data_IF_256395273104
#
_entry.id   IF_256395273104
#
_cell.length_a   1.000
_cell.length_b   1.000
_cell.length_c   1.000
_cell.angle_alpha   90.00
_cell.angle_beta   90.00
_cell.angle_gamma   90.00
#
_symmetry.space_group_name_H-M   'P 1'
#
loop_
_entity.id
_entity.type
_entity.pdbx_description
1 polymer ?
#
# COMPACT_ATOMS: atom_id res chain seq x y z
N UNK A 1 -5.86 -64.33 -18.36
CA UNK A 1 -5.38 -63.69 -19.97
C UNK A 1 -6.16 -62.26 -20.14
N UNK A 2 -6.91 -61.72 -19.05
CA UNK A 2 -7.73 -60.68 -18.82
C UNK A 2 -6.90 -59.22 -18.81
N UNK A 3 -6.14 -59.19 -17.48
CA UNK A 3 -5.42 -58.19 -17.55
C UNK A 3 -4.68 -57.03 -17.67
N UNK A 4 -3.46 -57.99 -18.79
CA UNK A 4 -2.70 -57.24 -19.68
C UNK A 4 -3.71 -56.09 -20.66
N UNK A 5 -4.98 -56.37 -21.14
CA UNK A 5 -5.51 -55.84 -22.38
C UNK A 5 -6.02 -54.50 -21.90
N UNK A 6 -6.54 -54.86 -20.58
CA UNK A 6 -7.54 -53.77 -19.92
C UNK A 6 -6.21 -52.61 -19.79
N UNK A 7 -5.16 -52.94 -19.31
CA UNK A 7 -4.45 -52.19 -18.73
C UNK A 7 -4.09 -51.00 -20.22
N UNK A 8 -4.03 -51.73 -21.15
CA UNK A 8 -3.58 -51.43 -22.51
C UNK A 8 -4.85 -50.06 -23.10
N UNK A 9 -5.83 -50.60 -22.88
CA UNK A 9 -6.84 -49.95 -22.99
C UNK A 9 -6.96 -48.48 -22.30
N UNK A 10 -6.46 -48.55 -20.94
CA UNK A 10 -6.81 -47.69 -19.61
C UNK A 10 -5.51 -46.23 -20.71
N UNK A 11 -4.28 -47.00 -21.01
CA UNK A 11 -3.18 -46.09 -20.89
C UNK A 11 -3.28 -45.43 -22.29
N UNK A 12 -3.94 -46.13 -23.62
CA UNK A 12 -4.52 -45.46 -24.95
C UNK A 12 -5.77 -44.33 -24.51
N UNK A 13 -6.59 -44.70 -23.43
CA UNK A 13 -8.16 -43.77 -23.23
C UNK A 13 -7.08 -42.46 -22.91
N UNK A 14 -6.38 -42.67 -21.93
CA UNK A 14 -5.61 -41.91 -21.10
C UNK A 14 -4.16 -40.79 -21.51
N UNK A 15 -4.37 -41.67 -23.21
CA UNK A 15 -3.21 -40.75 -24.08
C UNK A 15 -4.11 -40.05 -24.83
N UNK A 16 -5.66 -40.34 -25.07
CA UNK A 16 -6.18 -40.08 -25.97
C UNK A 16 -7.03 -38.55 -25.38
N UNK A 17 -7.27 -38.95 -24.12
CA UNK A 17 -7.99 -37.70 -23.30
C UNK A 17 -6.56 -36.47 -23.18
N UNK A 18 -5.48 -36.84 -22.48
CA UNK A 18 -4.81 -36.15 -22.20
C UNK A 18 -3.75 -35.35 -23.22
N UNK A 19 -3.57 -35.90 -24.12
CA UNK A 19 -2.54 -35.61 -25.16
C UNK A 19 -3.77 -34.40 -26.29
N UNK A 20 -4.87 -34.59 -26.60
CA UNK A 20 -5.63 -33.44 -27.05
C UNK A 20 -5.43 -32.02 -25.70
N UNK A 21 -5.48 -32.47 -24.20
CA UNK A 21 -5.71 -31.61 -23.57
C UNK A 21 -4.65 -30.76 -23.25
N UNK A 22 -3.58 -31.35 -23.76
CA UNK A 22 -1.95 -31.11 -23.51
C UNK A 22 -1.96 -30.07 -25.07
N UNK A 23 -1.99 -30.72 -25.79
CA UNK A 23 -1.76 -29.84 -27.00
C UNK A 23 -3.27 -28.87 -27.30
N UNK A 24 -4.07 -28.83 -26.98
CA UNK A 24 -5.21 -27.60 -27.50
C UNK A 24 -4.75 -26.87 -25.72
N UNK A 25 -4.29 -27.21 -24.56
CA UNK A 25 -4.04 -26.24 -23.93
C UNK A 25 -3.01 -25.51 -24.50
N UNK A 26 -1.85 -25.72 -24.83
CA UNK A 26 -0.77 -25.18 -25.78
C UNK A 26 -1.01 -24.10 -26.61
N UNK A 27 -2.24 -24.65 -27.43
CA UNK A 27 -2.25 -24.04 -28.93
C UNK A 27 -3.47 -22.86 -28.48
N UNK A 28 -4.32 -22.79 -26.99
CA UNK A 28 -5.02 -21.18 -26.65
C UNK A 28 -3.91 -20.52 -26.02
N UNK A 29 -2.88 -20.92 -24.91
CA UNK A 29 -2.22 -20.03 -24.53
C UNK A 29 -1.48 -18.98 -25.39
N UNK A 30 -1.70 -17.96 -26.14
CA UNK A 30 -1.16 -16.49 -26.07
C UNK A 30 -0.62 -16.46 -25.04
N UNK A 31 0.68 -16.33 -25.08
CA UNK A 31 1.44 -15.83 -24.19
C UNK A 31 1.37 -14.42 -24.15
N UNK A 32 0.51 -14.25 -23.11
CA UNK A 32 0.47 -12.36 -22.74
C UNK A 32 1.73 -12.55 -22.66
N UNK A 33 2.87 -11.88 -23.29
CA UNK A 33 4.23 -11.20 -22.88
C UNK A 33 3.90 -10.09 -21.56
N UNK A 34 4.42 -10.67 -20.75
CA UNK A 34 4.68 -10.30 -19.30
C UNK A 34 5.57 -8.53 -19.46
N UNK A 35 5.14 -7.69 -18.84
CA UNK A 35 6.03 -6.38 -18.68
C UNK A 35 6.95 -6.58 -17.45
N UNK A 36 8.35 -6.67 -18.17
CA UNK A 36 9.64 -6.61 -17.21
C UNK A 36 9.75 -5.19 -17.00
N UNK A 37 9.84 -4.94 -15.35
CA UNK A 37 10.92 -3.77 -15.00
C UNK A 37 12.65 -3.32 -15.04
N UNK A 38 12.66 -2.38 -15.34
CA UNK A 38 13.92 -2.44 -14.54
C UNK A 38 13.92 -1.61 -13.49
N UNK A 39 14.17 -2.61 -11.85
CA UNK A 39 14.19 -2.18 -10.45
C UNK A 39 15.03 -2.03 -9.72
N UNK A 40 15.16 -0.97 -9.03
CA UNK A 40 16.75 -1.31 -8.16
C UNK A 40 16.06 -1.96 -7.31
N UNK A 41 17.02 -3.32 -6.76
CA UNK A 41 16.69 -3.98 -5.63
C UNK A 41 17.77 -3.13 -4.60
N UNK A 42 17.23 -2.64 -3.76
CA UNK A 42 17.78 -2.06 -2.36
C UNK A 42 18.85 -3.18 -1.43
N UNK A 43 18.59 -4.74 -1.27
CA UNK A 43 19.10 -5.25 -0.44
C UNK A 43 20.01 -5.85 -1.33
N UNK A 44 20.25 -5.81 -2.65
CA UNK A 44 21.75 -6.68 -3.49
C UNK A 44 22.65 -4.97 -3.97
N UNK A 45 22.12 -4.00 -3.80
CA UNK A 45 22.36 -2.81 -4.67
C UNK A 45 22.27 -2.59 -5.89
N UNK A 46 21.68 -3.25 -6.70
CA UNK A 46 22.04 -3.42 -8.33
C UNK A 46 20.68 -3.54 -8.84
N UNK A 47 20.78 -2.67 -9.82
CA UNK A 47 19.04 -3.13 -11.04
C UNK A 47 18.76 -4.42 -11.81
N UNK A 48 17.87 -4.96 -11.09
CA UNK A 48 17.38 -6.10 -12.05
C UNK A 48 16.10 -5.78 -12.81
N UNK A 49 16.22 -6.74 -13.56
CA UNK A 49 14.66 -7.12 -14.59
C UNK A 49 13.99 -8.02 -13.47
N UNK A 50 12.82 -7.61 -13.42
CA UNK A 50 11.47 -7.87 -12.73
C UNK A 50 10.38 -7.86 -13.39
N UNK A 51 9.41 -8.81 -12.93
CA UNK A 51 8.18 -8.87 -13.78
C UNK A 51 7.30 -7.57 -12.62
N UNK A 52 6.40 -7.28 -13.89
CA UNK A 52 5.20 -6.47 -12.59
C UNK A 52 4.72 -7.03 -11.65
N UNK A 53 3.94 -8.12 -11.87
CA UNK A 53 3.27 -9.11 -11.34
C UNK A 53 4.28 -9.70 -10.11
N UNK A 54 5.56 -9.68 -10.49
CA UNK A 54 6.58 -10.39 -9.09
C UNK A 54 6.94 -9.29 -8.49
N UNK A 55 7.04 -7.94 -8.90
CA UNK A 55 7.36 -7.23 -8.03
C UNK A 55 6.15 -6.51 -7.02
N UNK A 56 4.84 -6.90 -7.74
CA UNK A 56 3.61 -6.70 -7.13
C UNK A 56 3.22 -7.25 -5.39
N UNK A 57 4.08 -8.47 -5.91
CA UNK A 57 3.95 -9.44 -4.53
C UNK A 57 4.67 -9.44 -3.31
N UNK A 58 6.14 -8.59 -3.62
CA UNK A 58 6.92 -8.39 -3.03
C UNK A 58 5.88 -6.84 -2.39
N UNK A 59 5.65 -6.20 -3.10
CA UNK A 59 4.60 -4.82 -2.69
C UNK A 59 3.62 -5.40 -1.44
N UNK A 60 2.94 -6.19 -1.87
CA UNK A 60 1.78 -6.48 -1.32
C UNK A 60 2.65 -7.15 -0.10
N UNK A 61 3.12 -8.25 0.03
CA UNK A 61 3.71 -9.01 1.07
C UNK A 61 4.33 -8.02 2.47
N UNK A 62 4.93 -6.51 1.79
CA UNK A 62 5.12 -5.60 2.62
C UNK A 62 4.18 -4.87 3.07
N UNK A 63 3.61 -4.26 2.10
CA UNK A 63 2.16 -3.52 3.00
C UNK A 63 0.78 -3.39 3.58
N UNK A 64 0.44 -4.52 2.97
CA UNK A 64 -0.35 -5.16 4.29
C UNK A 64 -0.53 -6.71 4.69
N UNK A 65 -1.12 -6.94 5.99
CA UNK A 65 -1.45 -7.71 6.04
C UNK A 65 -1.74 -9.23 5.58
N UNK A 66 -1.40 -10.34 5.42
CA UNK A 66 -1.54 -11.07 4.51
C UNK A 66 -2.83 -11.98 5.02
N UNK A 67 -3.08 -12.15 6.17
CA UNK A 67 -4.37 -12.28 6.31
C UNK A 67 -5.70 -11.62 6.25
N UNK A 68 -5.54 -10.19 6.00
CA UNK A 68 -6.51 -9.46 5.32
C UNK A 68 -7.50 -10.21 4.49
N UNK A 69 -8.73 -9.71 4.23
CA UNK A 69 -9.67 -10.31 3.42
C UNK A 69 -9.34 -10.40 2.26
N UNK A 70 -9.58 -11.30 1.50
CA UNK A 70 -9.09 -11.48 0.12
C UNK A 70 -9.58 -10.51 -0.93
N UNK A 71 -10.58 -10.00 -0.86
CA UNK A 71 -10.95 -8.73 -1.34
C UNK A 71 -10.16 -7.40 -1.38
N UNK A 72 -9.91 -7.35 0.17
CA UNK A 72 -8.99 -5.62 0.57
C UNK A 72 -7.68 -6.25 -0.52
N UNK A 73 -7.14 -7.55 0.20
CA UNK A 73 -5.65 -7.94 -0.77
C UNK A 73 -6.08 -7.68 -2.03
N UNK A 74 -6.94 -8.00 -2.96
CA UNK A 74 -6.97 -7.43 -4.38
C UNK A 74 -7.31 -6.25 -4.64
N UNK A 75 -7.71 -5.47 -3.70
CA UNK A 75 -7.99 -4.11 -3.83
C UNK A 75 -6.47 -3.29 -3.84
N UNK A 76 -5.39 -4.05 -3.11
CA UNK A 76 -4.52 -3.69 -2.84
C UNK A 76 -3.41 -3.70 -3.80
N UNK A 77 -3.49 -5.14 -4.44
CA UNK A 77 -3.00 -5.47 -5.97
C UNK A 77 -2.79 -4.39 -6.83
N UNK A 78 -4.39 -3.82 -6.78
CA UNK A 78 -4.91 -3.04 -8.23
C UNK A 78 -4.41 -1.68 -8.29
N UNK A 79 -4.55 -1.03 -6.66
CA UNK A 79 -3.93 0.39 -5.86
C UNK A 79 -2.36 -0.09 -6.35
N UNK A 80 -1.81 -1.14 -6.27
CA UNK A 80 -0.30 -1.01 -6.14
C UNK A 80 0.27 -0.96 -7.33
N UNK A 81 -0.46 -2.19 -8.37
CA UNK A 81 -0.20 -2.03 -9.83
C UNK A 81 -0.13 -0.40 -10.98
N UNK A 82 -1.59 0.14 -10.15
CA UNK A 82 -1.55 1.56 -10.61
C UNK A 82 -0.66 2.60 -10.02
N UNK A 83 -0.35 2.52 -8.85
CA UNK A 83 0.97 3.47 -8.10
C UNK A 83 2.39 2.91 -9.07
N UNK A 84 2.33 1.47 -9.01
CA UNK A 84 3.68 1.42 -9.70
C UNK A 84 3.86 1.70 -11.44
N UNK A 85 2.53 1.52 -12.22
CA UNK A 85 2.70 2.14 -13.57
C UNK A 85 2.74 3.83 -13.63
N UNK A 86 2.03 4.23 -12.95
CA UNK A 86 2.23 5.67 -12.63
C UNK A 86 3.16 6.27 -12.74
N UNK A 87 4.74 5.57 -12.21
CA UNK A 87 6.06 6.21 -11.73
C UNK A 87 6.60 5.80 -13.05
N UNK A 88 6.33 5.23 -13.58
CA UNK A 88 7.02 4.91 -15.19
C UNK A 88 7.06 5.74 -16.29
N UNK A 89 8.17 6.45 -16.97
CA UNK A 89 8.27 7.23 -17.67
C UNK A 89 7.09 6.95 -18.99
N UNK A 90 6.77 5.71 -19.67
CA UNK A 90 6.14 5.63 -20.29
C UNK A 90 4.64 5.94 -19.80
N UNK A 91 3.99 6.28 -18.96
CA UNK A 91 2.91 6.43 -18.31
C UNK A 91 3.06 7.78 -18.19
N UNK A 92 4.12 9.09 -18.05
CA UNK A 92 4.00 10.50 -17.72
C UNK A 92 4.85 10.23 -16.46
N UNK A 93 5.42 9.20 -15.66
CA UNK A 93 6.04 9.30 -14.60
C UNK A 93 7.41 9.99 -14.77
N UNK A 94 8.33 9.87 -13.67
CA UNK A 94 9.85 10.10 -13.45
C UNK A 94 10.57 9.21 -13.26
N UNK A 95 10.33 8.02 -12.99
CA UNK A 95 10.50 6.72 -12.55
C UNK A 95 11.47 6.96 -11.05
N UNK A 96 12.16 5.96 -11.12
CA UNK A 96 12.82 5.74 -9.46
C UNK A 96 13.64 7.23 -9.56
N UNK A 97 13.04 8.19 -8.40
CA UNK A 97 13.43 9.22 -7.84
C UNK A 97 15.34 9.08 -7.58
N UNK A 98 15.76 8.51 -6.54
CA UNK A 98 16.76 7.98 -5.99
C UNK A 98 17.79 7.22 -7.06
N UNK A 99 17.18 6.65 -8.30
CA UNK A 99 18.18 5.57 -8.24
C UNK A 99 18.23 5.65 -9.63
N UNK A 100 18.89 6.64 -10.51
CA UNK A 100 19.10 6.52 -11.98
C UNK A 100 19.14 5.70 -12.97
N UNK A 101 18.35 5.15 -13.67
CA UNK A 101 18.30 4.01 -15.03
C UNK A 101 17.54 3.33 -14.36
N UNK A 102 16.78 3.00 -12.94
CA UNK A 102 15.60 2.30 -12.50
C UNK A 102 14.30 2.69 -12.92
N UNK A 103 12.89 2.21 -13.24
CA UNK A 103 12.06 2.40 -13.45
C UNK A 103 11.26 2.43 -11.66
N UNK A 104 11.71 1.76 -11.33
CA UNK A 104 11.15 1.61 -10.14
C UNK A 104 12.25 0.94 -9.12
N UNK A 105 11.53 1.06 -7.79
CA UNK A 105 12.69 0.73 -7.03
C UNK A 105 12.09 0.02 -5.32
N UNK A 106 12.47 -0.80 -4.59
CA UNK A 106 12.29 -1.70 -3.30
C UNK A 106 12.75 -0.93 -2.34
N UNK A 107 13.43 0.13 -2.03
CA UNK A 107 13.27 1.29 -1.25
C UNK A 107 12.06 2.18 -0.78
N UNK A 108 11.42 1.57 0.27
CA UNK A 108 10.14 2.10 0.85
C UNK A 108 9.97 3.84 0.70
N UNK A 109 11.86 4.51 0.73
CA UNK A 109 11.69 5.88 0.71
C UNK A 109 11.65 6.22 -0.79
N UNK A 110 11.59 5.94 -1.89
CA UNK A 110 11.79 5.91 -3.28
C UNK A 110 10.25 5.78 -3.80
N UNK A 111 9.97 4.29 -3.83
CA UNK A 111 8.55 3.83 -3.95
C UNK A 111 7.86 3.64 -3.32
N UNK A 112 7.62 2.05 -3.25
CA UNK A 112 6.45 1.42 -2.52
C UNK A 112 7.55 0.58 -0.80
N UNK A 113 6.69 0.21 -0.04
CA UNK A 113 7.32 -1.41 0.77
C UNK A 113 7.74 -2.13 -0.02
N UNK A 114 8.37 -2.80 -0.20
CA UNK A 114 9.26 -4.20 -0.53
C UNK A 114 9.35 -5.29 0.37
N UNK A 115 9.27 -6.54 0.40
CA UNK A 115 9.36 -7.52 0.66
C UNK A 115 10.34 -8.81 -0.18
N UNK A 116 11.47 -9.07 -0.07
CA UNK A 116 12.12 -9.88 -0.76
C UNK A 116 11.42 -11.52 -0.40
N UNK A 117 11.97 -12.41 -0.99
CA UNK A 117 11.30 -13.56 -0.71
C UNK A 117 12.01 -13.89 0.72
N UNK A 118 13.68 -13.97 0.68
CA UNK A 118 13.77 -14.27 2.26
C UNK A 118 13.30 -13.14 3.04
N UNK A 119 12.82 -11.72 3.18
CA UNK A 119 12.02 -10.93 4.39
C UNK A 119 11.20 -11.82 4.40
N UNK A 120 10.15 -12.43 3.07
CA UNK A 120 8.59 -12.97 3.36
C UNK A 120 9.10 -13.74 4.21
N UNK A 121 9.86 -14.89 4.11
CA UNK A 121 10.10 -16.35 5.06
C UNK A 121 10.09 -16.14 6.54
N UNK A 122 11.36 -14.41 6.73
CA UNK A 122 11.51 -14.12 7.68
C UNK A 122 10.52 -13.96 8.68
N UNK A 123 9.48 -12.94 7.92
CA UNK A 123 9.07 -12.38 8.69
C UNK A 123 7.13 -13.19 9.07
N UNK A 124 7.24 -14.08 8.32
CA UNK A 124 6.17 -14.97 8.04
C UNK A 124 6.71 -16.14 8.72
N UNK A 125 7.78 -16.91 8.91
CA UNK A 125 8.21 -17.79 9.12
C UNK A 125 7.87 -19.05 8.41
N UNK A 126 8.77 -20.55 8.46
CA UNK A 126 8.83 -21.47 7.45
C UNK A 126 7.20 -21.89 6.96
N UNK A 127 6.60 -22.39 8.64
CA UNK A 127 5.24 -22.97 7.86
C UNK A 127 4.12 -22.05 7.20
N UNK A 128 4.57 -20.50 7.69
CA UNK A 128 2.77 -19.81 7.83
C UNK A 128 3.44 -18.68 6.19
N UNK A 129 4.59 -18.97 5.81
CA UNK A 129 5.17 -18.44 4.38
C UNK A 129 4.24 -19.19 3.76
N UNK A 130 4.13 -20.34 3.29
CA UNK A 130 3.73 -20.92 2.28
C UNK A 130 2.36 -20.82 2.10
N UNK A 131 1.63 -20.69 2.94
CA UNK A 131 -0.15 -20.06 3.31
C UNK A 131 -0.17 -18.00 2.56
N UNK A 132 0.34 -17.35 3.28
CA UNK A 132 0.87 -15.90 3.37
C UNK A 132 0.91 -16.03 2.05
N UNK A 133 1.81 -16.14 1.52
CA UNK A 133 2.39 -16.38 -0.28
C UNK A 133 1.19 -16.59 -1.04
N UNK A 134 0.20 -17.78 -0.54
CA UNK A 134 -0.95 -18.44 -1.79
C UNK A 134 -1.56 -17.46 -1.71
N UNK A 135 -2.04 -16.58 -0.41
CA UNK A 135 -2.92 -16.09 -0.58
C UNK A 135 -2.72 -14.21 -1.33
N UNK A 136 -1.47 -14.04 -1.31
CA UNK A 136 -0.94 -13.09 -2.27
C UNK A 136 -0.85 -12.98 -3.21
N UNK A 137 -0.33 -14.10 -3.70
CA UNK A 137 -0.16 -14.32 -5.12
C UNK A 137 -1.48 -14.81 -5.64
N UNK A 138 -2.30 -15.19 -5.36
CA UNK A 138 -4.05 -15.44 -5.11
C UNK A 138 -4.26 -14.24 -5.57
N UNK A 139 -4.38 -13.02 -4.82
CA UNK A 139 -4.73 -11.79 -4.79
C UNK A 139 -4.37 -10.91 -6.12
N UNK A 140 -3.12 -11.33 -6.74
CA UNK A 140 -2.17 -10.51 -7.83
C UNK A 140 -2.85 -11.07 -8.73
N UNK A 141 -2.67 -12.37 -8.81
CA UNK A 141 -3.25 -13.20 -10.16
C UNK A 141 -4.44 -12.77 -10.37
N UNK A 142 -5.67 -12.73 -9.36
CA UNK A 142 -6.59 -12.59 -9.97
C UNK A 142 -7.25 -10.99 -10.29
N UNK A 143 -6.14 -10.28 -9.84
CA UNK A 143 -6.17 -8.68 -10.58
C UNK A 143 -5.37 -8.94 -12.12
N UNK A 144 -4.61 -9.14 -12.17
CA UNK A 144 -3.67 -9.68 -13.50
C UNK A 144 -4.17 -8.45 -14.61
N UNK A 145 -3.60 -7.25 -14.65
CA UNK A 145 -3.67 -6.44 -15.30
C UNK A 145 -4.36 -5.34 -15.35
N UNK A 146 -5.09 -5.65 -14.04
CA UNK A 146 -6.19 -4.09 -13.59
C UNK A 146 -5.33 -2.93 -12.95
N UNK A 147 -5.87 -1.70 -13.61
CA UNK A 147 -5.60 -0.30 -13.40
C UNK A 147 -6.79 0.25 -12.92
N UNK A 148 -6.84 1.88 -12.20
CA UNK A 148 -7.63 2.39 -11.98
C UNK A 148 -7.11 3.42 -12.62
N UNK A 149 -8.40 4.11 -13.53
CA UNK A 149 -8.03 5.40 -14.44
C UNK A 149 -9.08 6.83 -13.86
N UNK A 150 -8.96 7.45 -14.01
CA UNK A 150 -9.81 9.04 -14.12
C UNK A 150 -9.53 9.69 -15.59
N UNK A 151 -10.70 9.84 -16.21
CA UNK A 151 -10.50 10.31 -17.46
C UNK A 151 -9.23 9.70 -18.29
N UNK A 152 -9.42 8.36 -18.42
CA UNK A 152 -8.54 7.79 -19.18
C UNK A 152 -6.98 7.82 -18.97
N UNK A 153 -6.51 8.21 -17.57
CA UNK A 153 -5.33 8.43 -16.99
C UNK A 153 -5.19 7.63 -15.84
N UNK A 154 -4.07 6.86 -16.05
CA UNK A 154 -3.65 6.42 -14.49
C UNK A 154 -3.88 7.38 -13.20
N UNK A 155 -4.68 7.14 -12.47
CA UNK A 155 -4.84 8.21 -11.31
C UNK A 155 -3.39 7.93 -10.07
N UNK A 156 -3.13 8.74 -9.30
CA UNK A 156 -2.36 8.87 -8.26
C UNK A 156 -2.90 7.43 -7.14
N UNK A 157 -3.00 6.62 -7.23
CA UNK A 157 -3.05 5.05 -6.24
C UNK A 157 -2.79 5.04 -4.84
N UNK A 158 -2.63 5.99 -4.17
CA UNK A 158 -1.92 6.12 -2.87
C UNK A 158 -2.82 5.07 -2.00
N UNK A 159 -2.30 4.73 -0.78
CA UNK A 159 -2.64 4.05 0.23
C UNK A 159 -2.02 4.44 1.28
N UNK A 160 -2.61 3.79 2.58
CA UNK A 160 -1.98 4.07 3.98
C UNK A 160 -2.84 2.66 4.67
N UNK A 161 -2.04 2.53 6.19
CA UNK A 161 -2.30 1.95 6.56
C UNK A 161 -3.96 2.12 7.77
N UNK A 162 -4.04 3.12 8.20
CA UNK A 162 -5.44 3.76 8.64
C UNK A 162 -5.75 4.62 9.10
N UNK A 163 -6.78 5.46 7.98
CA UNK A 163 -6.98 6.39 8.35
C UNK A 163 -7.17 7.55 9.27
N UNK A 164 -7.19 6.74 10.68
CA UNK A 164 -8.25 7.52 12.00
C UNK A 164 -9.65 7.74 11.14
N UNK A 165 -9.88 7.10 10.83
CA UNK A 165 -11.99 7.14 10.89
C UNK A 165 -12.04 7.87 9.92
N UNK A 166 -11.39 8.62 8.63
CA UNK A 166 -11.52 9.53 7.44
C UNK A 166 -10.51 10.02 6.81
N UNK A 167 -10.18 9.61 5.73
CA UNK A 167 -9.24 9.78 4.99
C UNK A 167 -9.30 11.23 4.72
N UNK A 168 -7.98 11.68 4.25
CA UNK A 168 -7.68 12.97 3.69
C UNK A 168 -7.76 13.48 2.08
N UNK A 169 -8.03 14.76 2.10
CA UNK A 169 -8.52 15.08 0.65
C UNK A 169 -6.93 15.47 0.29
N UNK A 170 -6.21 15.29 -1.18
CA UNK A 170 -5.11 15.46 -1.79
C UNK A 170 -4.41 16.80 -1.35
N UNK A 171 -5.36 18.14 -1.94
CA UNK A 171 -5.39 19.70 -1.42
C UNK A 171 -4.37 19.97 -0.30
N UNK A 172 -5.06 18.98 1.24
CA UNK A 172 -4.19 19.29 2.32
C UNK A 172 -2.80 18.65 2.38
N UNK A 173 -2.68 17.40 1.59
CA UNK A 173 -1.48 16.80 1.89
C UNK A 173 -0.45 17.47 0.94
N UNK A 174 -0.98 17.89 -0.56
CA UNK A 174 0.53 18.13 -1.54
C UNK A 174 -0.48 19.35 -2.20
N UNK A 175 -1.73 20.16 -2.13
CA UNK A 175 -1.96 21.35 -2.09
C UNK A 175 -2.47 21.64 -3.80
N UNK A 176 -2.92 20.23 -4.56
CA UNK A 176 -3.56 20.07 -5.51
C UNK A 176 -4.75 19.23 -5.36
N UNK A 177 -6.05 20.11 -6.17
CA UNK A 177 -6.97 18.90 -5.95
C UNK A 177 -7.08 18.05 -6.57
N UNK A 178 -7.46 17.08 -6.00
CA UNK A 178 -7.56 15.68 -7.40
C UNK A 178 -9.19 15.06 -6.98
N UNK A 179 -9.81 15.05 -8.15
CA UNK A 179 -11.14 14.43 -8.11
C UNK A 179 -11.53 13.46 -7.40
N UNK A 180 -10.84 12.30 -7.73
CA UNK A 180 -10.58 10.82 -7.07
C UNK A 180 -10.42 10.64 -5.79
N UNK A 181 -9.45 11.93 -5.34
CA UNK A 181 -8.80 11.67 -3.78
C UNK A 181 -9.56 12.80 -3.08
N UNK A 182 -10.18 12.31 -2.56
CA UNK A 182 -11.82 13.00 -1.39
C UNK A 182 -11.61 12.35 -0.49
N UNK A 183 -11.89 13.40 0.88
CA UNK A 183 -11.49 13.10 2.33
C UNK A 183 -13.27 11.99 2.74
N UNK A 184 -13.03 10.74 2.95
CA UNK A 184 -14.41 9.85 3.34
C UNK A 184 -14.32 9.32 4.48
N UNK A 185 -15.41 9.12 4.50
CA UNK A 185 -15.72 8.24 6.30
C UNK A 185 -14.49 6.67 6.29
N UNK A 186 -14.01 6.71 6.89
CA UNK A 186 -13.52 4.83 7.06
C UNK A 186 -13.63 4.44 8.45
N UNK A 187 -15.49 4.08 8.46
CA UNK A 187 -15.75 3.56 9.96
C UNK A 187 -14.48 2.69 10.78
N UNK A 188 -14.37 1.36 9.80
CA UNK A 188 -13.64 0.39 10.28
C UNK A 188 -12.31 0.71 10.41
N UNK A 189 -12.08 1.46 10.24
CA UNK A 189 -10.40 1.74 10.86
C UNK A 189 -10.29 2.10 12.48
N UNK A 190 -11.29 1.66 13.03
CA UNK A 190 -11.23 1.88 14.55
C UNK A 190 -11.35 0.24 15.25
N UNK A 191 -11.53 -0.66 14.27
CA UNK A 191 -11.81 -1.95 15.02
C UNK A 191 -10.24 -2.63 14.59
N UNK A 192 -9.04 -2.11 14.37
CA UNK A 192 -7.86 -2.02 14.30
C UNK A 192 -7.49 -1.30 15.53
N UNK A 193 -7.49 -1.56 16.64
CA UNK A 193 -7.39 -0.40 18.06
C UNK A 193 -5.76 -0.09 17.76
N UNK A 194 -5.13 -1.44 18.03
CA UNK A 194 -3.84 -1.39 17.55
C UNK A 194 -3.03 0.02 16.85
N UNK A 195 -3.67 -0.18 15.70
CA UNK A 195 -3.06 0.34 14.50
C UNK A 195 -3.54 1.75 14.55
N UNK A 196 -5.28 1.91 15.25
CA UNK A 196 -5.79 3.04 15.03
C UNK A 196 -5.51 4.12 16.07
N UNK A 197 -5.48 3.74 17.32
CA UNK A 197 -4.32 5.22 18.52
C UNK A 197 -3.10 4.64 18.75
N UNK A 198 -2.66 5.32 19.35
CA UNK A 198 -1.25 5.17 20.40
C UNK A 198 -0.70 6.94 20.98
N UNK A 199 -0.49 6.46 21.78
CA UNK A 199 0.01 7.93 22.94
C UNK A 199 1.73 8.16 22.85
N UNK A 200 2.25 8.89 22.60
CA UNK A 200 3.68 9.52 22.63
C UNK A 200 3.97 10.46 23.87
N UNK A 201 5.09 10.29 24.69
CA UNK A 201 5.16 11.29 25.58
C UNK A 201 6.42 11.80 25.63
N UNK A 202 6.27 13.43 25.80
CA UNK A 202 7.95 13.84 25.75
C UNK A 202 7.94 14.63 26.75
N UNK A 203 9.02 14.92 27.94
CA UNK A 203 9.06 15.63 28.87
C UNK A 203 9.52 17.05 28.09
N UNK A 204 9.52 18.16 28.55
CA UNK A 204 9.60 19.62 27.99
C UNK A 204 11.20 19.75 27.94
N UNK A 205 12.10 18.83 28.69
CA UNK A 205 13.44 19.12 27.83
C UNK A 205 13.91 18.62 26.70
N UNK A 206 13.38 17.36 26.61
CA UNK A 206 13.19 16.88 25.38
C UNK A 206 12.86 17.42 24.12
N UNK A 207 11.60 18.49 23.91
CA UNK A 207 11.34 18.91 23.34
C UNK A 207 11.80 19.83 22.75
N UNK A 208 12.53 20.76 24.00
CA UNK A 208 13.62 22.06 24.00
C UNK A 208 14.70 21.15 23.25
N UNK A 209 15.28 20.20 23.76
CA UNK A 209 16.19 19.41 22.72
C UNK A 209 16.42 19.29 21.52
N UNK A 210 14.81 18.77 21.14
CA UNK A 210 14.59 17.91 19.71
C UNK A 210 14.40 19.18 18.97
N UNK A 211 13.56 20.12 18.94
CA UNK A 211 13.10 21.09 18.48
C UNK A 211 14.22 22.48 18.54
N UNK A 212 14.70 22.50 18.81
CA UNK A 212 16.08 23.63 19.41
C UNK A 212 15.93 24.86 19.69
N UNK A 213 15.06 24.78 20.72
CA UNK A 213 14.45 25.85 21.98
C UNK A 213 15.21 26.43 22.76
N UNK A 214 15.46 27.86 22.34
CA UNK A 214 16.50 28.57 23.89
C UNK A 214 15.70 28.94 24.41
N UNK A 215 16.38 29.06 25.88
CA UNK A 215 15.81 29.58 26.76
C UNK A 215 14.85 29.13 27.87
N UNK A 216 14.35 29.83 28.85
CA UNK A 216 14.01 29.63 29.95
C UNK A 216 11.81 29.11 29.83
N UNK A 217 11.92 29.33 28.12
CA UNK A 217 10.52 29.33 28.16
C UNK A 217 9.70 27.92 27.63
N UNK A 218 8.74 27.64 28.24
CA UNK A 218 7.85 26.56 27.94
C UNK A 218 7.88 26.18 26.44
N UNK A 219 8.14 25.32 25.76
CA UNK A 219 7.61 24.24 24.72
C UNK A 219 6.17 24.87 24.64
N UNK A 220 5.48 26.28 24.32
CA UNK A 220 4.43 26.34 24.09
C UNK A 220 4.06 25.25 22.49
N UNK A 221 3.06 24.16 22.85
CA UNK A 221 2.79 23.23 21.88
C UNK A 221 1.16 23.56 21.56
N UNK A 222 1.07 24.61 20.65
CA UNK A 222 -0.10 24.93 19.78
C UNK A 222 -0.89 24.65 18.50
N UNK A 223 -1.32 23.95 18.46
CA UNK A 223 -2.00 23.58 17.51
C UNK A 223 -2.90 24.66 16.88
N UNK A 224 -2.65 25.51 15.48
CA UNK A 224 -3.10 26.50 14.75
C UNK A 224 -4.06 26.18 13.80
N UNK A 225 -4.16 25.21 12.88
CA UNK A 225 -4.59 24.83 11.61
C UNK A 225 -4.76 23.14 11.57
N UNK A 226 -6.27 23.02 11.45
CA UNK A 226 -6.43 21.56 11.39
C UNK A 226 -7.01 21.62 10.05
N UNK A 227 -7.13 20.32 9.11
CA UNK A 227 -7.90 19.85 8.13
C UNK A 227 -9.13 19.45 8.08
N UNK A 228 -10.12 19.48 7.50
CA UNK A 228 -11.61 19.31 7.60
C UNK A 228 -11.83 17.52 8.18
N UNK A 229 -10.81 17.15 7.96
CA UNK A 229 -10.60 15.28 8.46
C UNK A 229 -9.86 15.08 10.12
N UNK A 230 -9.89 16.26 10.67
CA UNK A 230 -8.80 16.63 11.67
C UNK A 230 -7.44 16.36 11.27
N UNK A 231 -6.39 16.29 10.82
CA UNK A 231 -5.07 16.35 10.97
C UNK A 231 -4.24 17.54 10.69
N UNK A 232 -3.65 17.80 11.43
CA UNK A 232 -2.64 18.83 11.72
C UNK A 232 -1.89 18.99 10.94
N UNK A 233 -2.55 21.00 10.47
CA UNK A 233 -1.46 21.57 9.13
C UNK A 233 -0.78 22.23 9.54
N UNK A 234 -0.79 22.81 10.62
CA UNK A 234 -0.07 23.86 11.29
C UNK A 234 0.26 24.08 12.91
N UNK A 235 1.29 23.85 13.46
CA UNK A 235 1.45 23.74 14.73
C UNK A 235 2.80 24.69 15.56
N UNK A 236 2.24 25.82 16.11
CA UNK A 236 3.13 26.04 16.76
C UNK A 236 3.90 25.26 17.90
N UNK A 237 5.70 25.51 18.17
CA UNK A 237 6.28 25.21 18.58
C UNK A 237 7.40 25.87 19.05
N UNK A 238 7.08 26.33 20.64
CA UNK A 238 7.58 27.97 20.92
C UNK A 238 7.33 29.18 20.13
N UNK A 239 8.44 29.51 19.22
CA UNK A 239 8.06 30.87 18.57
C UNK A 239 8.07 30.47 16.65
N UNK A 240 8.20 29.48 16.86
CA UNK A 240 8.64 28.78 15.32
C UNK A 240 7.07 28.00 14.99
N UNK A 241 6.38 28.17 13.95
CA UNK A 241 5.64 27.33 13.03
C UNK A 241 6.29 26.36 12.60
N UNK A 242 5.18 25.07 12.81
CA UNK A 242 5.96 23.71 11.88
C UNK A 242 4.75 23.52 10.87
N UNK A 243 4.90 22.32 9.68
CA UNK A 243 3.81 21.95 9.25
C UNK A 243 3.51 20.22 10.45
N UNK A 244 2.38 19.95 10.12
CA UNK A 244 2.10 18.67 11.09
C UNK A 244 2.98 17.67 10.47
N UNK A 245 2.89 17.95 9.13
CA UNK A 245 4.05 16.83 8.86
C UNK A 245 5.87 16.51 9.10
N UNK A 246 6.12 18.20 9.50
CA UNK A 246 7.50 18.04 10.40
C UNK A 246 7.06 17.77 11.56
N UNK A 247 6.55 18.20 12.20
CA UNK A 247 5.95 17.24 13.38
C UNK A 247 6.29 15.99 13.87
N UNK A 248 5.46 15.48 12.28
CA UNK A 248 5.51 13.54 12.50
C UNK A 248 6.77 13.53 11.93
N UNK A 249 7.54 13.36 11.40
CA UNK A 249 9.00 13.27 11.02
C UNK A 249 9.55 13.43 11.65
N UNK A 250 9.41 14.59 12.39
CA UNK A 250 10.63 14.77 13.79
C UNK A 250 10.36 13.68 15.10
N UNK A 251 9.08 14.01 15.49
CA UNK A 251 8.90 12.94 16.63
C UNK A 251 8.27 11.51 16.08
N UNK A 252 8.75 11.04 15.16
CA UNK A 252 8.63 9.78 14.29
C UNK A 252 6.93 9.52 14.71
N UNK A 253 6.11 10.12 14.81
CA UNK A 253 4.49 9.87 14.82
C UNK A 253 4.14 9.72 13.90
N UNK A 254 2.71 8.42 13.84
CA UNK A 254 2.51 7.49 12.62
C UNK A 254 1.56 7.99 11.56
N UNK A 255 0.80 9.33 12.49
CA UNK A 255 0.59 9.88 11.89
C UNK A 255 0.58 11.40 11.79
N UNK A 256 0.00 12.33 11.00
CA UNK A 256 -0.63 14.10 11.45
C UNK A 256 -1.75 14.32 11.85
N UNK A 257 -2.65 13.40 12.47
CA UNK A 257 -3.66 13.40 12.95
C UNK A 257 -3.32 13.19 14.03
N UNK A 258 -3.14 14.35 15.23
CA UNK A 258 -2.70 13.96 16.43
C UNK A 258 -3.36 15.13 17.14
N UNK A 259 -3.32 15.10 19.05
CA UNK A 259 -4.02 15.93 19.82
C UNK A 259 -2.82 16.20 20.85
N UNK A 260 -2.72 17.32 21.05
CA UNK A 260 -1.49 17.09 22.16
C UNK A 260 -2.24 17.99 23.72
N UNK A 261 -2.39 17.09 24.77
CA UNK A 261 -1.94 17.84 26.29
C UNK A 261 -1.15 17.77 26.84
N UNK A 262 -0.66 18.70 28.11
CA UNK A 262 0.23 18.65 29.21
C UNK A 262 -0.21 18.13 30.45
N UNK A 263 0.46 17.00 30.30
CA UNK A 263 0.45 15.90 31.52
C UNK A 263 1.34 15.79 32.73
N UNK A 264 0.86 16.09 33.55
CA UNK A 264 2.74 16.29 34.75
C UNK A 264 3.71 16.37 34.29
N UNK A 265 3.97 17.51 33.78
CA UNK A 265 5.32 18.03 32.77
C UNK A 265 5.90 17.43 31.88
N UNK A 266 4.83 16.77 31.09
CA UNK A 266 5.21 16.05 29.88
C UNK A 266 4.25 16.24 28.88
N UNK A 267 4.62 16.46 27.55
CA UNK A 267 3.41 16.45 26.32
C UNK A 267 2.99 15.15 26.06
N UNK A 268 2.13 15.01 25.91
CA UNK A 268 1.45 13.76 25.47
C UNK A 268 0.74 14.05 23.79
N UNK A 269 1.25 13.62 22.69
CA UNK A 269 0.78 13.35 21.64
C UNK A 269 -0.10 12.10 21.67
N UNK A 270 -1.44 12.13 21.75
CA UNK A 270 -2.31 10.97 21.15
C UNK A 270 -2.65 11.12 19.27
N UNK A 271 -2.19 10.33 18.87
CA UNK A 271 -2.00 10.34 17.33
C UNK A 271 -3.15 9.01 17.14
N UNK A 272 -3.87 9.65 16.00
CA UNK A 272 -4.89 8.65 15.74
C UNK A 272 -4.38 8.21 13.64
N UNK A 273 -4.89 6.94 13.68
CA UNK A 273 -4.45 6.15 12.62
C UNK A 273 -3.00 6.46 12.13
N UNK A 274 -2.40 5.35 10.83
CA UNK A 274 -0.76 5.59 10.34
C UNK A 274 -1.13 5.76 9.32
N UNK A 275 0.09 6.74 8.77
CA UNK A 275 0.09 6.78 7.67
C UNK A 275 -0.51 8.39 6.73
N UNK A 276 -0.20 9.30 5.60
CA UNK A 276 -0.75 10.49 5.56
C UNK A 276 -2.23 10.24 5.29
N UNK A 277 -3.01 9.54 4.93
CA UNK A 277 -4.58 9.40 4.75
C UNK A 277 -5.16 9.84 4.01
N UNK A 278 -4.57 9.59 2.50
CA UNK A 278 -5.22 9.92 1.19
C UNK A 278 -5.10 8.58 0.54
N UNK A 279 -6.80 8.69 0.15
CA UNK A 279 -6.38 7.62 -0.77
C UNK A 279 -7.26 6.23 -0.30
N UNK A 280 -7.00 4.92 -0.91
CA UNK A 280 -7.22 3.64 0.41
C UNK A 280 -6.71 3.37 1.71
N UNK A 281 -7.33 3.02 3.16
CA UNK A 281 -7.04 2.82 3.72
C UNK A 281 -7.01 1.59 3.85
N UNK A 282 -6.13 0.90 4.18
CA UNK A 282 -5.69 -0.60 4.67
C UNK A 282 -6.99 -1.51 5.14
N UNK A 283 -7.12 -0.80 6.63
CA UNK A 283 -7.24 -0.87 7.87
C UNK A 283 -9.16 -1.05 7.37
N UNK A 284 -9.20 0.04 6.80
CA UNK A 284 -10.46 0.53 6.43
C UNK A 284 -11.11 -0.78 5.41
N UNK A 285 -10.39 -0.86 4.10
CA UNK A 285 -10.34 -1.41 3.07
C UNK A 285 -10.55 -3.02 3.60
N UNK A 286 -9.90 -3.66 4.88
CA UNK A 286 -10.22 -5.03 5.20
C UNK A 286 -11.38 -5.05 5.80
N UNK A 287 -12.34 -3.97 6.36
CA UNK A 287 -13.92 -3.74 7.21
C UNK A 287 -15.01 -3.81 6.35
N UNK A 288 -14.44 -3.23 5.51
CA UNK A 288 -15.41 -3.67 4.09
C UNK A 288 -15.43 -4.38 3.08
N UNK A 289 -14.56 -5.27 3.30
CA UNK A 289 -14.81 -6.57 2.59
C UNK A 289 -14.56 -7.99 3.50
N UNK A 290 -14.99 -7.57 4.85
CA UNK A 290 -15.85 -8.33 5.98
C UNK A 290 -17.01 -7.72 6.37
N UNK A 291 -17.49 -6.71 5.49
CA UNK A 291 -19.14 -6.63 5.25
C UNK A 291 -19.26 -7.15 3.96
N UNK A 292 -18.72 -7.88 2.93
CA UNK A 292 -18.91 -8.10 2.29
C UNK A 292 -18.87 -7.93 0.58
N UNK A 293 -18.03 -6.20 1.12
CA UNK A 293 -17.60 -5.44 -0.50
C UNK A 293 -16.86 -6.37 -0.99
N UNK A 294 -17.01 -6.59 -2.43
CA UNK A 294 -16.09 -6.91 -3.53
C UNK A 294 -14.81 -5.62 -3.77
N UNK A 295 -13.66 -6.18 -3.60
CA UNK A 295 -12.45 -5.40 -4.51
C UNK A 295 -12.86 -3.73 -5.07
N UNK A 296 -13.80 -4.05 -6.05
CA UNK A 296 -14.01 -2.93 -6.78
C UNK A 296 -14.96 -2.25 -6.27
N UNK A 297 -15.71 -2.40 -5.69
CA UNK A 297 -16.67 -1.71 -4.61
C UNK A 297 -15.88 -1.00 -3.46
N UNK A 298 -15.02 -1.60 -2.96
CA UNK A 298 -13.70 -0.82 -2.15
C UNK A 298 -13.53 0.17 -3.21
N UNK A 299 -12.58 0.19 -4.07
CA UNK A 299 -11.85 1.04 -4.83
C UNK A 299 -12.63 1.90 -4.95
N UNK A 300 -13.51 1.73 -5.93
CA UNK A 300 -14.89 3.23 -6.29
C UNK A 300 -15.06 3.57 -4.44
N UNK A 301 -14.97 3.53 -3.33
CA UNK A 301 -15.12 3.88 -1.95
C UNK A 301 -13.87 4.74 -2.25
N UNK A 302 -12.67 4.29 -1.96
CA UNK A 302 -11.45 5.19 -1.66
C UNK A 302 -11.49 5.89 -2.97
N UNK A 303 -11.46 5.46 -4.31
CA UNK A 303 -11.24 6.49 -5.01
C UNK A 303 -12.33 6.73 -6.34
N UNK A 304 -13.04 8.27 -6.03
CA UNK A 304 -14.49 8.52 -6.78
C UNK A 304 -14.34 8.87 -8.07
N UNK A 305 -14.75 8.29 -8.91
CA UNK A 305 -15.25 8.57 -10.21
C UNK A 305 -14.19 7.91 -11.03
N UNK A 306 -13.28 6.79 -10.42
CA UNK A 306 -12.32 6.00 -11.18
C UNK A 306 -13.22 4.85 -11.89
N UNK A 307 -12.41 4.58 -12.97
CA UNK A 307 -12.82 3.39 -14.24
C UNK A 307 -11.70 2.47 -13.67
N UNK A 308 -12.10 1.05 -13.05
CA UNK A 308 -11.44 -0.03 -13.14
C UNK A 308 -11.35 -0.73 -14.59
N UNK A 309 -9.56 -0.78 -15.25
CA UNK A 309 -9.87 -1.84 -16.64
C UNK A 309 -8.62 -2.29 -16.42
N UNK A 310 -8.58 -3.66 -17.30
CA UNK A 310 -7.33 -4.34 -17.21
C UNK A 310 -7.02 -3.72 -18.63
N UNK A 311 -5.59 -3.47 -18.44
CA UNK A 311 -4.75 -3.37 -19.28
C UNK A 311 -4.36 -3.83 -20.05
N UNK A 312 -3.96 -4.05 -21.34
CA UNK A 312 -2.88 -4.85 -22.11
C UNK A 312 -1.39 -3.97 -21.91
N UNK A 313 -0.65 -4.82 -21.46
CA UNK A 313 0.91 -3.76 -21.07
C UNK A 313 2.21 -4.58 -21.57
N UNK A 314 1.82 -3.74 -22.98
CA UNK A 314 3.14 -3.58 -23.95
C UNK A 314 3.92 -3.11 -23.62
#
# INVERSE_FOLDING_TARGET
MWPKALIFFIFIFLILILLPVLLVGDFFRQEEQALVLKVYDHYRGQIVNMELEEYLRGVLAAEMPALYHMEALKAQAVAARTYALKQLPRYGGQGSRKYPGAELSTDYTDCQAYLSEAGMKEKWGFFSYFYNWYRINKAVEATKGEVMLYNGNLIDAVYHANAGGRTEAAVYVWGWDLPYLKSIESPHDQENTRAYYSSYSYSLEELKRIFKIEGKGDPLLKIEKTSPSGRVLEIRVGERLYSGREVREILALPSTKFQTSLEAGSYVFTCYGKGHGVGLSQDGANGLAGEGYNYQEILEYYYQGIEIRKIKIY
#
